data_IF_557141980393
#
_entry.id   IF_557141980393
#
_cell.length_a   1.000
_cell.length_b   1.000
_cell.length_c   1.000
_cell.angle_alpha   90.00
_cell.angle_beta   90.00
_cell.angle_gamma   90.00
#
_symmetry.space_group_name_H-M   'P 1'
#
loop_
_entity.id
_entity.type
_entity.pdbx_description
1 polymer ?
#
# COMPACT_ATOMS: atom_id res chain seq x y z
N UNK A 1 -2.96 -6.11 43.96
CA UNK A 1 -1.76 -5.69 44.97
C UNK A 1 -0.41 -5.72 44.82
N UNK A 2 0.12 -4.44 44.83
CA UNK A 2 1.80 -4.61 44.13
C UNK A 2 2.72 -4.70 45.39
N UNK A 3 3.61 -5.62 45.48
CA UNK A 3 4.89 -6.09 46.68
C UNK A 3 4.00 -6.00 47.88
N UNK A 4 3.00 -7.03 48.06
CA UNK A 4 1.96 -7.15 49.19
C UNK A 4 1.34 -5.42 49.91
N UNK A 5 1.11 -4.58 48.91
CA UNK A 5 0.45 -3.59 49.23
C UNK A 5 -1.03 -3.29 48.45
N UNK A 6 -1.89 -2.86 48.86
CA UNK A 6 -2.98 -2.50 47.94
C UNK A 6 -2.36 -1.25 47.29
N UNK A 7 -2.80 -1.22 46.21
CA UNK A 7 -2.00 0.04 45.01
C UNK A 7 -3.41 0.64 44.60
N UNK A 8 -4.11 -0.04 43.99
CA UNK A 8 -5.74 0.33 44.08
C UNK A 8 -6.88 -0.21 43.83
N UNK A 9 -7.89 0.25 44.18
CA UNK A 9 -9.06 -0.62 44.22
C UNK A 9 -10.88 -0.48 43.73
N UNK A 10 -11.42 -1.31 42.99
CA UNK A 10 -12.44 -0.70 42.60
C UNK A 10 -13.91 -0.99 43.41
N UNK A 11 -15.03 -0.81 43.22
CA UNK A 11 -16.54 -1.45 43.80
C UNK A 11 -17.21 -0.59 42.92
N UNK A 12 -18.35 -2.60 42.67
CA UNK A 12 -19.36 -2.33 41.72
C UNK A 12 -19.02 -3.03 40.30
N UNK A 13 -20.09 -2.83 39.19
CA UNK A 13 -19.84 -3.36 38.24
C UNK A 13 -18.64 -1.97 36.76
N UNK A 14 -18.11 -2.44 36.60
CA UNK A 14 -17.24 -1.61 35.73
C UNK A 14 -17.25 -2.10 34.16
N UNK A 15 -17.12 -1.22 33.49
CA UNK A 15 -16.93 -1.32 31.69
C UNK A 15 -15.37 -1.70 31.72
N UNK A 16 -15.35 -2.74 30.51
CA UNK A 16 -13.98 -3.00 30.14
C UNK A 16 -12.95 -2.28 30.18
N UNK A 17 -12.97 -0.58 29.27
CA UNK A 17 -12.63 0.75 29.25
C UNK A 17 -12.18 1.14 30.85
N UNK A 18 -12.16 0.80 31.80
CA UNK A 18 -12.66 1.16 33.57
C UNK A 18 -11.28 0.21 33.60
N UNK A 19 -11.46 -1.31 33.18
CA UNK A 19 -10.67 -2.27 33.77
C UNK A 19 -9.37 -1.88 32.71
N UNK A 20 -9.25 -1.65 31.04
CA UNK A 20 -8.23 -1.10 31.02
C UNK A 20 -7.26 -0.22 31.99
N UNK A 21 -7.90 0.65 32.34
CA UNK A 21 -7.37 2.04 32.87
C UNK A 21 -7.30 1.90 34.13
N UNK A 22 -7.81 1.09 35.02
CA UNK A 22 -7.45 0.60 35.83
C UNK A 22 -5.81 -0.38 35.99
N UNK A 23 -5.74 -1.47 34.99
CA UNK A 23 -4.70 -2.00 34.80
C UNK A 23 -3.68 -1.28 34.11
N UNK A 24 -3.82 -0.55 33.68
CA UNK A 24 -2.75 0.72 33.27
C UNK A 24 -1.74 1.68 34.27
N UNK A 25 -3.02 1.83 35.49
CA UNK A 25 -2.92 2.50 36.31
C UNK A 25 -1.75 2.07 37.04
N UNK A 26 -2.17 0.57 37.53
CA UNK A 26 -1.26 -0.19 38.26
C UNK A 26 -0.20 -0.76 37.96
N UNK A 27 -0.11 -1.53 36.72
CA UNK A 27 1.43 -1.45 36.52
C UNK A 27 2.09 -0.12 36.06
N UNK A 28 1.77 0.84 35.52
CA UNK A 28 2.33 2.24 35.72
C UNK A 28 2.76 1.68 33.97
N UNK A 29 2.20 1.22 32.73
CA UNK A 29 2.30 1.06 31.58
C UNK A 29 1.26 1.35 30.63
N UNK A 30 1.12 1.58 30.17
CA UNK A 30 -0.17 1.62 28.90
C UNK A 30 0.04 0.35 28.12
N UNK A 31 -1.15 -0.91 28.27
CA UNK A 31 -1.44 -1.84 27.64
C UNK A 31 -1.80 -1.02 26.28
N UNK A 32 -0.83 -1.62 25.27
CA UNK A 32 -0.62 -2.02 23.76
C UNK A 32 -1.91 -2.65 23.69
N UNK A 33 -3.15 -2.23 22.80
CA UNK A 33 -4.39 -2.87 22.40
C UNK A 33 -4.10 -3.27 20.80
N UNK A 34 -4.56 -4.54 21.50
CA UNK A 34 -3.97 -6.38 20.15
C UNK A 34 -4.63 -6.18 19.22
N UNK A 35 -4.39 -5.39 18.21
CA UNK A 35 -5.37 -5.33 17.23
C UNK A 35 -5.02 -6.38 15.81
N UNK A 36 -4.44 -7.68 16.36
CA UNK A 36 -4.09 -8.59 15.64
C UNK A 36 -5.41 -9.08 14.73
N UNK A 37 -6.37 -9.58 15.59
CA UNK A 37 -7.24 -10.25 14.66
C UNK A 37 -8.22 -9.33 13.68
N UNK A 38 -8.24 -7.91 13.88
CA UNK A 38 -8.75 -6.73 13.43
C UNK A 38 -7.46 -7.00 12.05
N UNK A 39 -6.24 -6.64 12.13
CA UNK A 39 -5.68 -6.84 10.87
C UNK A 39 -5.40 -8.63 10.01
N UNK A 40 -5.68 -9.38 10.75
CA UNK A 40 -5.93 -10.54 10.02
C UNK A 40 -6.97 -10.52 9.56
N UNK A 41 -8.48 -9.92 10.05
CA UNK A 41 -9.65 -10.13 9.32
C UNK A 41 -9.51 -9.07 8.05
N UNK A 42 -9.23 -7.74 8.10
CA UNK A 42 -8.53 -6.83 6.78
C UNK A 42 -7.78 -7.37 5.82
N UNK A 43 -6.43 -8.56 6.01
CA UNK A 43 -5.95 -8.45 4.96
C UNK A 43 -6.87 -10.13 4.36
N UNK A 44 -7.60 -10.60 4.98
CA UNK A 44 -8.60 -11.69 4.24
C UNK A 44 -9.21 -11.01 3.58
N UNK A 45 -10.19 -9.78 3.54
CA UNK A 45 -10.80 -9.04 3.02
C UNK A 45 -9.98 -8.54 1.61
N UNK A 46 -9.06 -8.28 1.55
CA UNK A 46 -7.89 -8.17 0.75
C UNK A 46 -7.93 -8.77 -0.03
N UNK A 47 -6.94 -9.78 0.51
CA UNK A 47 -6.66 -11.18 -0.46
C UNK A 47 -7.72 -11.72 -1.36
N UNK A 48 -8.79 -11.65 -0.92
CA UNK A 48 -10.07 -11.79 -1.93
C UNK A 48 -10.81 -10.94 -2.18
N UNK A 49 -9.97 -9.41 -2.48
CA UNK A 49 -10.45 -8.76 -3.00
C UNK A 49 -11.68 -7.62 -3.20
N UNK A 50 -11.66 -7.76 -1.62
CA UNK A 50 -13.26 -7.33 -0.98
C UNK A 50 -12.71 -5.65 -0.82
N UNK A 51 -12.21 -4.99 -1.51
CA UNK A 51 -11.51 -3.76 -1.28
C UNK A 51 -12.83 -2.65 -0.43
N UNK A 52 -13.99 -2.91 -1.03
CA UNK A 52 -15.23 -1.59 -0.26
C UNK A 52 -15.43 -2.35 1.06
N UNK A 53 -15.16 -3.47 1.36
CA UNK A 53 -15.62 -3.81 2.87
C UNK A 53 -14.21 -3.45 3.65
N UNK A 54 -12.99 -4.10 3.20
CA UNK A 54 -12.20 -3.48 4.01
C UNK A 54 -11.70 -1.98 4.10
N UNK A 55 -12.05 -1.24 2.84
CA UNK A 55 -12.52 -0.33 3.25
C UNK A 55 -13.57 0.72 4.12
N UNK A 56 -14.59 0.32 4.13
CA UNK A 56 -15.27 0.77 5.24
C UNK A 56 -14.78 0.68 6.94
N UNK A 57 -14.27 -0.57 6.72
CA UNK A 57 -13.84 -1.38 8.28
C UNK A 57 -13.00 -0.39 8.42
N UNK A 58 -12.17 -0.52 7.88
CA UNK A 58 -10.33 0.57 8.12
C UNK A 58 -10.87 2.33 8.64
N UNK A 59 -11.75 2.67 7.76
CA UNK A 59 -12.20 4.30 8.03
C UNK A 59 -13.01 4.17 9.44
N UNK A 60 -13.71 3.06 10.08
CA UNK A 60 -14.47 3.13 10.92
C UNK A 60 -13.01 2.92 12.02
N UNK A 61 -12.58 2.11 12.07
CA UNK A 61 -11.16 1.66 12.66
C UNK A 61 -10.70 3.73 13.28
N UNK A 62 -10.03 3.96 11.72
CA UNK A 62 -9.61 4.91 11.99
C UNK A 62 -9.89 6.22 12.18
N UNK A 63 -10.96 6.34 12.44
CA UNK A 63 -11.47 7.55 13.27
C UNK A 63 -11.45 6.87 14.74
N UNK A 64 -11.34 6.26 15.21
CA UNK A 64 -10.93 6.16 16.70
C UNK A 64 -9.49 5.49 16.97
N UNK A 65 -8.81 5.48 15.72
CA UNK A 65 -7.05 5.40 15.77
C UNK A 65 -6.42 6.19 14.52
N UNK A 66 -6.97 7.61 14.69
CA UNK A 66 -6.04 8.29 13.57
C UNK A 66 -5.02 8.34 13.65
N UNK A 67 -3.86 7.41 14.28
CA UNK A 67 -2.74 7.97 14.38
C UNK A 67 -2.02 6.45 13.89
N UNK A 68 -2.60 5.72 13.59
CA UNK A 68 -2.51 4.05 13.09
C UNK A 68 -2.40 4.34 12.22
N UNK A 69 -0.70 3.93 11.77
CA UNK A 69 -0.25 4.22 10.41
C UNK A 69 -0.23 3.18 9.56
N UNK A 70 -0.57 1.75 9.76
CA UNK A 70 -0.55 0.51 9.62
C UNK A 70 -1.87 0.50 8.87
N UNK A 71 -3.28 0.80 9.76
CA UNK A 71 -4.50 1.02 9.09
C UNK A 71 -4.85 1.73 8.36
N UNK A 72 -4.24 3.23 8.39
CA UNK A 72 -4.38 4.72 7.07
C UNK A 72 -3.41 3.66 5.76
N UNK A 73 -2.46 3.00 5.77
CA UNK A 73 -1.73 2.88 4.87
C UNK A 73 -2.50 1.65 3.96
N UNK A 74 -3.69 0.65 4.80
CA UNK A 74 -4.57 -0.49 4.18
C UNK A 74 -5.38 0.59 3.53
N UNK A 75 -5.83 1.56 4.32
CA UNK A 75 -7.38 2.37 3.62
C UNK A 75 -6.79 3.20 2.21
N UNK A 76 -5.51 3.77 2.25
CA UNK A 76 -5.00 4.69 1.12
C UNK A 76 -4.88 3.06 -0.24
N UNK A 77 -4.34 2.22 0.49
CA UNK A 77 -4.34 1.11 -0.42
C UNK A 77 -6.14 0.40 -1.04
N UNK A 78 -6.77 0.00 -0.47
CA UNK A 78 -8.18 -0.01 -0.44
C UNK A 78 -8.50 1.21 -1.90
N UNK A 79 -8.72 2.43 -1.75
CA UNK A 79 -8.97 3.31 -2.18
C UNK A 79 -8.23 3.23 -3.73
N UNK A 80 -7.15 3.01 -3.81
CA UNK A 80 -6.30 3.26 -4.82
C UNK A 80 -6.76 1.50 -5.83
N UNK A 81 -6.80 0.55 -5.06
CA UNK A 81 -7.29 -0.51 -5.86
C UNK A 81 -8.80 -0.48 -6.41
N UNK A 82 -9.77 0.33 -5.75
CA UNK A 82 -11.44 0.52 -6.13
C UNK A 82 -10.95 1.87 -7.43
N UNK A 83 -9.94 2.51 -7.72
CA UNK A 83 -10.07 3.32 -8.61
C UNK A 83 -9.95 4.68 -7.58
N UNK A 84 -10.32 4.98 -6.55
CA UNK A 84 -10.96 6.27 -5.90
C UNK A 84 -9.60 7.20 -5.88
N UNK A 85 -8.75 8.06 -6.57
CA UNK A 85 -7.83 8.58 -6.18
C UNK A 85 -7.93 10.11 -5.89
N UNK A 86 -8.96 10.58 -6.52
CA UNK A 86 -9.43 11.92 -5.27
C UNK A 86 -9.72 11.93 -3.87
N UNK A 87 -10.44 10.88 -3.44
CA UNK A 87 -10.33 10.65 -1.90
C UNK A 87 -9.31 10.19 -1.41
N UNK A 88 -8.14 9.37 -2.23
CA UNK A 88 -6.90 9.35 -1.98
C UNK A 88 -6.28 11.03 -1.51
N UNK A 89 -6.23 12.07 -2.29
CA UNK A 89 -5.49 13.02 -2.68
C UNK A 89 -6.37 13.98 -1.07
N UNK A 90 -7.60 13.67 -1.05
CA UNK A 90 -8.05 14.43 -0.22
C UNK A 90 -8.19 14.22 1.30
N UNK A 91 -7.78 12.15 1.38
CA UNK A 91 -7.31 12.12 3.11
C UNK A 91 -5.78 12.20 3.18
N UNK A 92 -4.82 12.38 1.89
CA UNK A 92 -3.21 12.56 2.23
C UNK A 92 -3.71 14.04 2.73
N UNK A 93 -4.33 14.83 2.25
CA UNK A 93 -4.39 16.16 2.46
C UNK A 93 -4.55 16.88 3.43
N UNK A 94 -4.86 15.77 4.47
CA UNK A 94 -5.89 15.57 5.96
C UNK A 94 -4.72 15.07 6.77
N UNK A 95 -3.74 14.49 6.56
CA UNK A 95 -2.97 13.62 7.30
C UNK A 95 -1.40 14.92 7.42
N UNK A 96 -1.22 14.46 9.10
CA UNK A 96 -0.14 15.09 9.50
C UNK A 96 1.36 14.64 8.74
N UNK A 97 2.05 15.60 8.43
CA UNK A 97 3.38 15.59 7.73
C UNK A 97 4.03 14.35 8.22
N UNK A 98 4.18 14.32 9.38
CA UNK A 98 5.21 12.90 10.76
C UNK A 98 4.30 11.23 9.65
N UNK A 99 3.08 11.53 9.24
CA UNK A 99 2.39 10.34 9.06
C UNK A 99 2.57 10.04 7.85
N UNK A 100 2.44 10.89 6.56
CA UNK A 100 2.88 10.66 5.21
C UNK A 100 4.60 10.05 5.30
N UNK A 101 5.42 10.56 5.81
CA UNK A 101 6.63 10.02 6.10
C UNK A 101 6.92 8.57 6.40
N UNK A 102 5.82 8.02 6.45
CA UNK A 102 5.99 6.44 7.09
C UNK A 102 6.05 6.10 5.48
N UNK A 103 7.25 4.25 5.86
CA UNK A 103 7.32 4.01 3.99
C UNK A 103 6.34 3.48 3.43
N UNK A 104 5.15 3.11 4.05
CA UNK A 104 4.18 3.05 3.20
C UNK A 104 3.12 3.84 2.52
N UNK A 105 3.11 4.63 3.17
CA UNK A 105 2.46 6.08 2.82
C UNK A 105 3.31 6.41 1.83
N UNK A 106 4.14 6.70 1.84
CA UNK A 106 5.21 7.06 0.23
C UNK A 106 5.34 5.91 -0.81
N UNK A 107 4.90 4.62 -0.58
CA UNK A 107 4.84 3.93 -1.65
C UNK A 107 3.73 4.00 -2.26
N UNK A 108 2.58 4.40 -1.45
CA UNK A 108 0.93 5.20 -2.06
C UNK A 108 1.20 6.38 -2.49
N UNK A 109 2.09 7.23 -1.96
CA UNK A 109 2.11 8.54 -2.73
C UNK A 109 3.19 8.30 -4.32
N UNK A 110 4.18 7.19 -3.99
CA UNK A 110 4.59 6.93 -5.56
C UNK A 110 4.02 6.30 -6.60
N UNK A 111 2.87 5.51 -6.34
CA UNK A 111 2.14 4.80 -7.30
C UNK A 111 1.04 5.88 -7.57
N UNK A 112 0.36 6.74 -6.74
CA UNK A 112 -0.79 7.88 -6.93
C UNK A 112 -0.01 8.29 -8.36
N UNK A 113 1.26 9.00 -7.97
CA UNK A 113 1.89 10.17 -8.87
C UNK A 113 1.93 9.20 -10.17
N UNK A 114 2.17 8.16 -10.17
CA UNK A 114 2.54 7.26 -11.56
C UNK A 114 1.09 7.38 -12.51
N UNK A 115 0.20 7.04 -11.79
CA UNK A 115 -1.19 6.85 -12.43
C UNK A 115 -1.75 8.21 -12.52
N UNK A 116 -1.64 9.64 -11.76
CA UNK A 116 -2.22 10.69 -12.21
C UNK A 116 -1.13 10.62 -13.64
N UNK A 117 -0.11 10.74 -14.01
CA UNK A 117 1.03 11.16 -14.63
C UNK A 117 0.65 10.43 -15.70
N UNK A 118 -0.05 9.49 -15.85
CA UNK A 118 -0.52 8.64 -17.18
C UNK A 118 -1.89 8.68 -17.54
N UNK A 119 -2.80 8.99 -16.26
CA UNK A 119 -4.41 9.36 -16.84
C UNK A 119 -4.65 10.11 -17.79
N UNK A 120 -4.08 11.24 -18.72
CA UNK A 120 -4.17 12.23 -19.95
C UNK A 120 -3.28 12.09 -20.72
N UNK A 121 -2.55 11.18 -20.76
CA UNK A 121 -1.84 10.35 -21.87
C UNK A 121 -2.43 9.89 -22.98
N UNK A 122 -1.60 8.75 -24.02
CA UNK A 122 -2.29 8.08 -25.01
C UNK A 122 -3.48 6.91 -24.52
N UNK A 123 -3.65 6.49 -25.40
CA UNK A 123 -4.43 4.96 -24.68
C UNK A 123 -3.66 3.91 -25.11
N UNK A 124 -4.00 3.02 -24.13
CA UNK A 124 -3.16 1.69 -23.73
C UNK A 124 -3.04 1.62 -25.70
N UNK A 125 -3.85 1.18 -26.65
CA UNK A 125 -4.36 0.85 -27.88
C UNK A 125 -3.22 1.57 -28.88
N UNK A 126 -3.47 2.93 -28.86
CA UNK A 126 -2.49 3.82 -29.03
C UNK A 126 -0.61 3.51 -29.05
N UNK A 127 -0.67 3.05 -27.95
CA UNK A 127 0.72 2.76 -27.44
C UNK A 127 1.11 1.59 -27.91
N UNK A 128 0.51 0.74 -27.79
CA UNK A 128 0.67 -1.17 -28.42
C UNK A 128 0.97 -0.68 -30.16
N UNK A 129 -0.05 0.40 -30.69
CA UNK A 129 0.14 0.43 -31.90
C UNK A 129 1.60 0.80 -32.62
N UNK A 130 2.33 1.65 -31.63
CA UNK A 130 3.14 2.62 -31.49
C UNK A 130 4.58 1.69 -31.54
N UNK A 131 4.14 0.49 -30.35
CA UNK A 131 5.45 -0.38 -30.03
C UNK A 131 5.47 -1.34 -31.06
N UNK A 132 4.49 -1.51 -32.25
CA UNK A 132 4.51 -2.52 -33.20
C UNK A 132 4.85 -1.93 -34.38
N UNK A 133 5.32 -0.72 -34.69
CA UNK A 133 6.34 0.14 -35.48
C UNK A 133 7.22 0.08 -35.00
N UNK A 134 7.64 0.51 -33.69
CA UNK A 134 8.76 1.22 -32.90
C UNK A 134 9.39 0.38 -31.64
N UNK A 135 9.59 -1.12 -31.50
CA UNK A 135 9.42 -1.91 -30.87
C UNK A 135 10.66 -1.82 -29.66
N UNK A 136 11.66 -1.32 -30.29
CA UNK A 136 12.68 -0.96 -29.04
C UNK A 136 13.28 0.48 -28.90
N UNK A 137 12.22 1.73 -29.06
CA UNK A 137 11.98 2.78 -28.51
C UNK A 137 11.40 2.69 -27.28
N UNK A 138 12.84 3.36 -26.65
CA UNK A 138 12.85 3.26 -24.69
C UNK A 138 11.39 4.08 -24.76
N UNK A 139 10.89 5.05 -24.92
CA UNK A 139 10.21 6.31 -24.31
C UNK A 139 8.78 5.85 -24.48
N UNK A 140 8.39 5.12 -25.83
CA UNK A 140 7.01 4.33 -25.94
C UNK A 140 7.03 3.50 -25.09
N UNK A 141 7.95 2.21 -25.16
CA UNK A 141 7.88 1.16 -23.79
C UNK A 141 7.46 1.95 -22.10
N UNK A 142 7.52 2.74 -22.05
CA UNK A 142 8.09 3.41 -20.69
C UNK A 142 6.48 3.67 -20.54
N UNK A 143 6.09 4.58 -21.38
CA UNK A 143 4.63 4.98 -21.56
C UNK A 143 3.46 4.02 -21.56
N UNK A 144 3.92 2.94 -22.26
CA UNK A 144 3.01 1.69 -22.55
C UNK A 144 3.04 0.98 -20.94
N UNK A 145 4.25 0.95 -20.88
CA UNK A 145 4.63 0.45 -19.45
C UNK A 145 4.00 0.80 -18.01
N UNK A 146 3.75 2.58 -18.39
CA UNK A 146 3.52 3.16 -17.06
C UNK A 146 1.85 3.00 -17.54
N UNK A 147 1.25 3.11 -18.32
CA UNK A 147 -0.13 2.88 -18.80
C UNK A 147 -0.75 1.19 -18.28
N UNK A 148 -0.21 0.43 -18.18
CA UNK A 148 -0.48 -1.00 -17.57
C UNK A 148 -0.55 -0.70 -16.14
N UNK A 149 0.37 0.11 -15.80
CA UNK A 149 0.96 0.02 -14.48
C UNK A 149 -0.65 1.14 -13.44
N UNK A 150 -1.04 2.20 -14.62
CA UNK A 150 -2.32 3.10 -13.84
C UNK A 150 -3.02 2.28 -14.16
N UNK A 151 -3.16 1.07 -14.92
CA UNK A 151 -4.41 0.33 -15.29
C UNK A 151 -4.44 -0.52 -13.96
N UNK A 152 -3.78 -0.75 -13.51
CA UNK A 152 -3.37 -1.77 -12.12
C UNK A 152 -3.50 -3.34 -13.08
N UNK A 153 -2.73 -2.98 -14.20
CA UNK A 153 -2.09 -4.58 -15.03
C UNK A 153 -0.67 -4.85 -14.75
N UNK A 154 -0.09 -4.98 -13.35
CA UNK A 154 1.43 -4.94 -12.81
C UNK A 154 1.79 -5.71 -13.60
N UNK A 155 0.85 -7.65 -13.56
CA UNK A 155 1.75 -8.30 -14.41
C UNK A 155 2.35 -7.93 -16.12
N UNK A 156 1.22 -7.47 -16.97
CA UNK A 156 1.27 -6.78 -18.24
C UNK A 156 2.25 -6.20 -18.14
N UNK A 157 2.69 -5.11 -17.46
CA UNK A 157 3.50 -3.74 -16.88
C UNK A 157 4.88 -4.24 -17.02
N UNK A 158 5.11 -5.73 -15.95
CA UNK A 158 6.39 -5.99 -15.84
C UNK A 158 6.94 -6.99 -16.77
N UNK A 159 5.62 -7.76 -17.13
CA UNK A 159 5.98 -8.47 -18.57
C UNK A 159 6.63 -7.99 -19.64
N UNK A 160 6.54 -6.50 -20.19
CA UNK A 160 6.33 -5.67 -21.26
C UNK A 160 7.93 -5.49 -20.86
N UNK A 161 8.37 -4.70 -19.77
CA UNK A 161 9.48 -4.37 -19.52
C UNK A 161 10.76 -5.25 -19.53
N UNK A 162 10.07 -6.69 -19.07
CA UNK A 162 11.32 -7.72 -19.05
C UNK A 162 11.70 -8.41 -20.57
N UNK A 163 10.87 -8.48 -21.01
CA UNK A 163 10.60 -8.76 -22.54
C UNK A 163 11.71 -7.55 -23.21
N UNK A 164 12.02 -6.40 -22.96
CA UNK A 164 12.69 -5.72 -23.65
C UNK A 164 13.78 -5.39 -22.91
N UNK A 165 14.28 -6.03 -21.79
CA UNK A 165 15.23 -5.90 -20.51
C UNK A 165 16.62 -6.01 -21.54
N UNK A 166 16.79 -6.72 -22.41
CA UNK A 166 17.89 -7.46 -22.77
C UNK A 166 18.89 -6.47 -23.76
N UNK A 167 17.78 -5.35 -24.45
CA UNK A 167 18.30 -4.15 -25.33
C UNK A 167 18.67 -2.83 -24.73
N UNK A 168 17.76 -3.00 -23.51
CA UNK A 168 17.86 -1.23 -22.39
C UNK A 168 18.04 -1.87 -21.35
N UNK A 169 18.97 -2.33 -20.83
CA UNK A 169 19.26 -3.01 -19.51
C UNK A 169 19.02 -2.09 -18.35
N UNK A 170 20.15 -1.25 -18.11
CA UNK A 170 19.63 -0.29 -17.37
C UNK A 170 18.81 0.65 -17.11
N UNK A 171 18.09 1.14 -18.60
CA UNK A 171 17.36 2.08 -18.24
C UNK A 171 15.96 1.18 -17.81
N UNK A 172 15.51 0.08 -18.56
CA UNK A 172 14.44 -1.07 -17.57
C UNK A 172 14.58 -1.40 -16.47
N UNK A 173 16.23 -2.07 -16.29
CA UNK A 173 16.72 -2.11 -14.76
C UNK A 173 15.81 -0.62 -13.76
N UNK A 174 16.32 0.69 -13.80
CA UNK A 174 15.61 1.74 -12.89
C UNK A 174 14.04 1.63 -13.31
N UNK A 175 13.31 2.01 -14.08
CA UNK A 175 12.25 1.83 -14.09
C UNK A 175 11.34 0.54 -13.71
N UNK A 176 12.07 -1.12 -13.40
CA UNK A 176 11.19 -1.96 -13.03
C UNK A 176 11.75 -1.63 -11.41
N UNK A 177 12.43 -1.09 -11.04
CA UNK A 177 13.00 -0.83 -9.61
C UNK A 177 11.82 0.46 -8.84
N UNK A 178 11.84 1.41 -9.99
CA UNK A 178 10.39 2.02 -9.94
C UNK A 178 9.00 1.66 -9.57
N UNK A 179 8.71 0.43 -10.26
CA UNK A 179 7.71 -0.31 -10.07
C UNK A 179 7.92 -0.76 -8.88
N UNK A 180 8.64 -1.59 -8.49
CA UNK A 180 9.05 -2.02 -7.32
C UNK A 180 8.53 -1.24 -5.86
N UNK A 181 9.24 0.01 -6.15
CA UNK A 181 9.25 1.03 -4.90
C UNK A 181 7.27 1.38 -4.44
N UNK A 182 7.01 1.88 -6.23
CA UNK A 182 5.33 2.26 -6.18
C UNK A 182 4.33 0.86 -5.61
N UNK A 183 4.41 -0.15 -5.47
CA UNK A 183 4.18 -1.36 -5.15
C UNK A 183 4.47 -1.61 -3.75
N UNK A 184 5.64 -1.31 -3.44
CA UNK A 184 6.08 -2.18 -1.74
C UNK A 184 6.86 -3.52 -2.21
N UNK A 185 7.10 -3.83 -0.98
CA UNK A 185 8.10 -5.40 -0.81
C UNK A 185 7.06 -6.52 -0.75
N UNK A 186 5.85 -6.23 -0.50
CA UNK A 186 5.42 -7.32 0.03
C UNK A 186 3.94 -7.54 -0.83
N UNK A 187 3.64 -6.65 -1.86
CA UNK A 187 3.24 -6.88 -3.20
C UNK A 187 3.45 -8.25 -3.97
N UNK A 188 2.17 -9.03 -4.28
CA UNK A 188 2.00 -10.38 -5.28
C UNK A 188 3.13 -10.03 -6.20
N UNK A 189 2.86 -9.01 -7.40
CA UNK A 189 3.04 -8.68 -8.29
C UNK A 189 4.84 -8.45 -8.06
N UNK A 190 5.30 -7.54 -7.15
CA UNK A 190 6.42 -7.33 -6.67
C UNK A 190 7.78 -8.31 -5.93
N UNK A 191 6.59 -9.63 -5.28
CA UNK A 191 7.45 -11.33 -5.30
C UNK A 191 7.78 -11.92 -6.18
N UNK A 192 6.86 -11.97 -7.40
CA UNK A 192 6.76 -12.57 -8.11
C UNK A 192 8.36 -11.78 -9.45
N UNK A 193 7.89 -10.82 -9.96
CA UNK A 193 8.51 -10.10 -10.52
C UNK A 193 9.84 -9.74 -10.60
N UNK A 194 10.14 -10.00 -8.99
CA UNK A 194 11.95 -9.89 -8.33
C UNK A 194 12.49 -11.34 -8.76
N UNK A 195 11.78 -12.40 -9.05
CA UNK A 195 12.76 -13.33 -8.60
C UNK A 195 12.66 -13.37 -10.37
N UNK A 196 11.51 -13.48 -11.00
CA UNK A 196 11.89 -13.32 -12.64
C UNK A 196 13.04 -12.61 -12.65
N UNK A 197 12.92 -11.10 -12.59
CA UNK A 197 14.00 -10.32 -12.77
C UNK A 197 15.63 -10.71 -12.52
N UNK A 198 15.41 -11.06 -11.07
CA UNK A 198 16.81 -11.79 -10.31
C UNK A 198 17.32 -12.72 -11.44
N UNK A 199 16.67 -13.75 -12.34
CA UNK A 199 17.00 -14.91 -13.25
C UNK A 199 17.50 -13.96 -14.34
N UNK A 200 16.84 -13.32 -14.90
CA UNK A 200 17.19 -12.59 -16.17
C UNK A 200 18.67 -12.14 -16.37
N UNK A 201 18.83 -11.08 -14.86
CA UNK A 201 20.29 -10.49 -14.33
C UNK A 201 21.12 -11.31 -14.50
N UNK A 202 21.53 -12.53 -13.77
CA UNK A 202 22.69 -13.55 -13.79
C UNK A 202 22.18 -14.42 -14.62
N UNK A 203 21.65 -14.18 -15.74
CA UNK A 203 21.57 -15.36 -17.05
C UNK A 203 22.27 -14.51 -18.27
#
# INVERSE_FOLDING_TARGET
FKNKKIVNAFQGVITEKQIIEFIEKTLGEKLEEDFSEFYNSIKKEIKEKNFSTAKETLLDFISNNSKDQKAISLYLFCLIELGQYQEVDEFLSSLDDDIKKNTKIETIIKRLEIIKKNSKGPSLEELMKKLDTQPNNISIIFEAADKLFSLNDYNSAFKLLLEKYPKNKEKIKIKILEFFNALGQSHASTIEYRKKFSQIMFS
#
